data_IF_386255605078
#
_entry.id   IF_386255605078
#
_cell.length_a   1.000
_cell.length_b   1.000
_cell.length_c   1.000
_cell.angle_alpha   90.00
_cell.angle_beta   90.00
_cell.angle_gamma   90.00
#
_symmetry.space_group_name_H-M   'P 1'
#
loop_
_entity.id
_entity.type
_entity.pdbx_description
1 polymer ?
#
# COMPACT_ATOMS: atom_id res chain seq x y z
N UNK A 1 35.73 -11.33 26.79
CA UNK A 1 34.97 -10.35 26.36
C UNK A 1 34.50 -9.04 27.36
N UNK A 2 34.68 -8.42 26.91
CA UNK A 2 34.06 -6.92 27.74
C UNK A 2 32.57 -7.08 27.62
N UNK A 3 31.90 -6.40 28.57
CA UNK A 3 30.63 -6.48 28.78
C UNK A 3 29.56 -5.77 27.94
N UNK A 4 30.69 -5.17 27.71
CA UNK A 4 29.99 -3.67 26.38
C UNK A 4 30.00 -4.39 24.98
N UNK A 5 30.83 -5.33 24.85
CA UNK A 5 30.48 -6.10 23.22
C UNK A 5 29.58 -7.15 23.69
N UNK A 6 29.44 -8.02 24.02
CA UNK A 6 27.96 -8.59 24.33
C UNK A 6 26.91 -8.46 24.20
N UNK A 7 26.75 -6.72 24.94
CA UNK A 7 25.47 -6.04 24.91
C UNK A 7 25.14 -5.55 23.15
N UNK A 8 26.24 -5.03 22.86
CA UNK A 8 26.30 -4.93 21.24
C UNK A 8 25.78 -5.81 19.86
N UNK A 9 26.23 -7.46 20.69
CA UNK A 9 26.19 -8.04 19.58
C UNK A 9 25.24 -8.75 20.15
N UNK A 10 23.64 -8.50 21.69
CA UNK A 10 22.85 -9.01 21.52
C UNK A 10 21.77 -7.89 20.90
N UNK A 11 22.58 -6.58 20.82
CA UNK A 11 21.83 -5.62 19.87
C UNK A 11 21.28 -5.75 18.81
N UNK A 12 22.67 -5.96 18.19
CA UNK A 12 22.68 -6.47 16.62
C UNK A 12 21.72 -7.44 16.31
N UNK A 13 21.71 -8.58 16.90
CA UNK A 13 21.45 -10.16 16.52
C UNK A 13 19.28 -9.51 16.86
N UNK A 14 19.23 -8.92 17.74
CA UNK A 14 17.60 -8.49 18.28
C UNK A 14 17.13 -7.48 17.11
N UNK A 15 17.83 -6.57 16.46
CA UNK A 15 17.77 -5.94 15.74
C UNK A 15 17.24 -6.32 13.66
N UNK A 16 18.38 -7.52 14.06
CA UNK A 16 18.38 -8.54 12.63
C UNK A 16 17.10 -9.33 12.83
N UNK A 17 16.30 -9.51 13.70
CA UNK A 17 15.42 -10.69 14.12
C UNK A 17 14.09 -9.79 13.83
N UNK A 18 14.35 -8.32 14.43
CA UNK A 18 12.77 -7.58 14.57
C UNK A 18 13.15 -6.49 12.97
N UNK A 19 14.00 -6.42 12.28
CA UNK A 19 14.28 -6.36 10.81
C UNK A 19 13.54 -7.44 9.90
N UNK A 20 14.21 -8.71 10.02
CA UNK A 20 13.70 -9.44 9.32
C UNK A 20 12.03 -9.97 9.38
N UNK A 21 11.66 -9.95 11.05
CA UNK A 21 9.92 -9.96 11.15
C UNK A 21 9.44 -8.65 10.68
N UNK A 22 9.52 -7.64 10.17
CA UNK A 22 9.20 -6.55 9.33
C UNK A 22 9.29 -6.79 8.04
N UNK A 23 10.24 -7.50 6.95
CA UNK A 23 10.73 -7.57 6.22
C UNK A 23 9.40 -8.71 5.53
N UNK A 24 9.02 -9.84 6.47
CA UNK A 24 8.27 -10.52 5.97
C UNK A 24 6.96 -9.94 6.29
N UNK A 25 6.49 -9.38 7.64
CA UNK A 25 5.34 -8.83 7.45
C UNK A 25 5.06 -8.02 6.37
N UNK A 26 5.91 -7.06 5.43
CA UNK A 26 5.68 -6.32 4.60
C UNK A 26 5.18 -7.19 3.13
N UNK A 27 6.16 -8.10 2.69
CA UNK A 27 6.04 -9.26 2.05
C UNK A 27 4.38 -10.19 2.02
N UNK A 28 3.71 -10.58 3.36
CA UNK A 28 2.93 -11.20 3.62
C UNK A 28 1.71 -9.90 3.20
N UNK A 29 1.65 -8.84 3.47
CA UNK A 29 0.84 -7.38 3.33
C UNK A 29 0.69 -7.28 1.71
N UNK A 30 1.75 -7.51 0.88
CA UNK A 30 1.81 -7.44 -0.45
C UNK A 30 0.81 -8.44 -1.20
N UNK A 31 1.27 -9.81 -0.80
CA UNK A 31 0.72 -10.81 -1.12
C UNK A 31 -0.46 -10.88 -0.92
N UNK A 32 -1.40 -10.36 0.82
CA UNK A 32 -2.91 -10.67 1.17
C UNK A 32 -3.82 -9.49 -0.30
N UNK A 33 -2.91 -8.24 -0.14
CA UNK A 33 -3.46 -7.32 -1.10
C UNK A 33 -3.93 -7.91 -2.56
N UNK A 34 -3.05 -8.40 -2.85
CA UNK A 34 -2.67 -9.25 -4.56
C UNK A 34 -4.03 -10.09 -4.52
N UNK A 35 -4.15 -10.78 -3.44
CA UNK A 35 -4.79 -11.98 -3.12
C UNK A 35 -6.25 -11.46 -3.08
N UNK A 36 -6.34 -10.18 -1.97
CA UNK A 36 -8.02 -9.73 -1.89
C UNK A 36 -8.37 -9.10 -3.49
N UNK A 37 -7.44 -8.68 -3.39
CA UNK A 37 -8.29 -8.01 -5.10
C UNK A 37 -8.17 -8.60 -6.48
N UNK A 38 -7.36 -9.98 -6.79
CA UNK A 38 -8.02 -10.47 -7.60
C UNK A 38 -8.58 -11.58 -7.11
N UNK A 39 -9.63 -11.89 -5.66
CA UNK A 39 -10.80 -12.28 -5.11
C UNK A 39 -11.97 -11.32 -6.10
N UNK A 40 -11.96 -10.37 -5.37
CA UNK A 40 -12.75 -8.96 -6.27
C UNK A 40 -12.96 -8.71 -7.90
N UNK A 41 -11.70 -9.17 -8.19
CA UNK A 41 -11.67 -8.98 -10.04
C UNK A 41 -12.73 -10.58 -10.89
N UNK A 42 -12.49 -11.58 -10.49
CA UNK A 42 -12.93 -12.64 -10.44
C UNK A 42 -14.52 -12.31 -10.73
N UNK A 43 -15.12 -13.08 -11.77
CA UNK A 43 -16.84 -12.05 -11.64
C UNK A 43 -16.95 -14.25 -11.17
N UNK A 44 -18.31 -13.39 -9.90
CA UNK A 44 -18.82 -15.07 -10.05
C UNK A 44 -20.09 -15.34 -10.48
N UNK A 45 -19.89 -16.60 -10.87
CA UNK A 45 -20.65 -17.42 -11.89
C UNK A 45 -22.16 -17.50 -11.17
N UNK A 46 -22.17 -17.08 -9.69
CA UNK A 46 -23.40 -17.69 -8.71
C UNK A 46 -24.00 -16.07 -9.01
N UNK A 47 -23.39 -14.90 -9.50
CA UNK A 47 -24.62 -13.76 -9.28
C UNK A 47 -24.14 -12.94 -10.42
N UNK A 48 -24.71 -13.43 -11.69
CA UNK A 48 -24.65 -12.52 -12.75
C UNK A 48 -25.16 -11.14 -13.21
N UNK A 49 -25.24 -10.35 -11.70
CA UNK A 49 -26.05 -9.19 -11.71
C UNK A 49 -25.59 -8.27 -10.75
N UNK A 50 -24.29 -9.34 -10.69
CA UNK A 50 -22.88 -8.01 -9.94
C UNK A 50 -22.13 -7.26 -11.18
N UNK A 51 -22.75 -5.95 -11.67
CA UNK A 51 -21.50 -5.21 -12.45
C UNK A 51 -20.48 -5.43 -11.77
N UNK A 52 -19.69 -5.36 -12.79
CA UNK A 52 -17.57 -5.56 -11.98
C UNK A 52 -17.75 -4.20 -11.62
N UNK A 53 -17.00 -4.71 -9.97
CA UNK A 53 -16.50 -3.61 -9.68
C UNK A 53 -15.35 -2.71 -10.34
N UNK A 54 -15.41 -1.28 -9.96
CA UNK A 54 -15.01 0.09 -11.09
C UNK A 54 -13.38 -0.70 -10.75
N UNK A 55 -12.73 -0.07 -11.48
CA UNK A 55 -11.16 -0.90 -11.69
C UNK A 55 -10.49 0.36 -10.30
N UNK A 56 -11.11 1.34 -9.95
CA UNK A 56 -10.85 2.25 -8.56
C UNK A 56 -11.43 0.99 -7.24
N UNK A 57 -12.02 0.67 -7.19
CA UNK A 57 -12.51 -0.31 -6.10
C UNK A 57 -11.15 -1.52 -6.11
N UNK A 58 -10.82 -1.94 -6.71
CA UNK A 58 -9.74 -3.13 -6.97
C UNK A 58 -8.08 -2.15 -6.63
N UNK A 59 -8.29 -1.01 -6.96
CA UNK A 59 -7.04 -0.10 -7.16
C UNK A 59 -7.30 -0.12 -5.37
N UNK A 60 -8.18 0.73 -4.89
CA UNK A 60 -8.29 0.63 -3.74
C UNK A 60 -7.70 -0.15 -2.59
N UNK A 61 -8.17 -1.64 -2.92
CA UNK A 61 -8.24 -2.38 -2.32
C UNK A 61 -6.29 -2.60 -2.34
N UNK A 62 -5.61 -2.65 -3.40
CA UNK A 62 -4.52 -3.34 -3.84
C UNK A 62 -3.46 -2.30 -2.92
N UNK A 63 -3.57 -0.68 -2.81
CA UNK A 63 -3.68 0.84 -2.41
C UNK A 63 -3.08 0.47 -1.30
N UNK A 64 -4.32 -0.08 -0.51
CA UNK A 64 -4.56 0.36 1.35
C UNK A 64 -3.20 -1.04 1.58
N UNK A 65 -3.51 -2.22 1.24
CA UNK A 65 -2.25 -3.44 1.40
C UNK A 65 -0.64 -2.39 1.43
N UNK A 66 -0.81 -2.01 0.20
CA UNK A 66 0.76 -1.58 -0.13
C UNK A 66 0.95 -0.63 0.94
N UNK A 67 0.12 0.46 1.00
CA UNK A 67 0.74 1.27 2.44
C UNK A 67 1.33 0.51 3.35
N UNK A 68 0.30 -0.64 3.99
CA UNK A 68 0.85 -0.89 5.13
C UNK A 68 1.84 -1.95 5.16
N UNK A 69 2.58 -2.52 3.93
CA UNK A 69 3.81 -3.16 3.42
C UNK A 69 4.83 -2.06 3.57
N UNK A 70 4.10 -0.83 3.06
CA UNK A 70 5.81 0.05 2.93
C UNK A 70 6.11 0.74 4.66
N UNK A 71 5.14 0.53 5.75
CA UNK A 71 5.26 1.02 6.77
C UNK A 71 5.86 0.00 7.83
N UNK A 72 6.04 -1.06 7.31
CA UNK A 72 7.08 -2.04 7.54
C UNK A 72 8.40 -2.11 7.17
N UNK A 73 8.35 -1.68 5.88
CA UNK A 73 9.34 -1.56 5.24
C UNK A 73 10.35 -0.66 5.76
N UNK A 74 9.76 0.61 5.92
CA UNK A 74 10.40 1.23 6.63
C UNK A 74 10.82 1.60 8.04
N UNK A 75 10.13 0.57 8.93
CA UNK A 75 10.39 -0.14 10.05
C UNK A 75 11.58 -0.80 9.62
N UNK A 76 11.55 -1.42 8.82
CA UNK A 76 13.06 -2.27 8.73
C UNK A 76 14.14 -1.71 8.37
N UNK A 77 14.03 -0.74 7.71
CA UNK A 77 14.78 0.34 7.32
C UNK A 77 15.08 1.76 8.57
N UNK A 78 14.11 1.38 9.16
CA UNK A 78 14.81 2.60 10.20
C UNK A 78 15.84 1.56 11.89
N UNK A 79 15.23 0.51 11.44
CA UNK A 79 16.21 -0.71 12.81
C UNK A 79 17.10 -1.14 11.70
N UNK A 80 17.72 -0.96 10.31
CA UNK A 80 18.84 -1.18 9.92
C UNK A 80 19.62 0.03 9.62
N UNK A 81 19.21 0.95 9.78
CA UNK A 81 20.36 2.42 10.07
C UNK A 81 20.43 2.55 11.70
N UNK A 82 19.64 1.99 12.66
CA UNK A 82 20.06 1.80 13.62
C UNK A 82 21.31 1.50 14.47
N UNK A 83 21.54 0.10 13.83
CA UNK A 83 22.89 -0.90 13.99
C UNK A 83 23.52 -0.73 13.29
N UNK A 84 23.47 -0.63 11.69
CA UNK A 84 24.97 0.00 11.10
C UNK A 84 24.37 0.79 10.38
N UNK A 85 24.82 2.42 10.25
CA UNK A 85 24.95 3.50 9.74
C UNK A 85 25.31 3.49 8.76
N UNK A 86 25.12 2.94 7.14
CA UNK A 86 25.74 2.82 6.06
C UNK A 86 25.11 3.64 5.47
N UNK A 87 25.72 4.60 4.78
CA UNK A 87 25.21 5.78 3.75
C UNK A 87 24.34 5.80 2.84
N UNK A 88 24.62 4.45 2.54
CA UNK A 88 23.37 3.98 1.26
C UNK A 88 22.18 3.18 1.64
N UNK A 89 22.14 3.08 2.89
CA UNK A 89 20.65 2.58 3.52
C UNK A 89 20.26 4.27 3.60
N UNK A 90 20.39 5.09 3.85
CA UNK A 90 19.82 6.66 3.86
C UNK A 90 19.20 6.79 2.72
N UNK A 91 20.15 6.58 1.29
CA UNK A 91 19.57 6.61 -0.24
C UNK A 91 18.58 5.97 -0.75
N UNK A 92 18.21 4.78 0.01
CA UNK A 92 17.45 3.87 -0.17
C UNK A 92 16.07 4.37 0.69
N UNK A 93 16.17 4.36 1.69
CA UNK A 93 15.25 5.03 2.84
C UNK A 93 14.09 6.15 1.88
N UNK A 94 15.21 7.02 1.39
CA UNK A 94 14.51 8.35 0.07
C UNK A 94 14.23 7.97 -0.68
N UNK A 95 14.36 7.07 -1.54
CA UNK A 95 13.90 5.93 -2.80
C UNK A 95 12.88 5.41 -2.48
N UNK A 96 12.14 4.91 -1.40
CA UNK A 96 10.91 4.79 -0.88
C UNK A 96 10.13 5.49 -0.38
N UNK A 97 10.49 6.33 0.61
CA UNK A 97 10.04 7.34 0.76
C UNK A 97 9.15 8.67 -0.67
N UNK A 98 9.86 8.60 -1.73
CA UNK A 98 9.74 8.93 -2.80
C UNK A 98 8.61 8.39 -3.31
N UNK A 99 9.23 6.83 -3.97
CA UNK A 99 8.14 6.06 -4.04
C UNK A 99 6.81 6.49 -3.94
N UNK A 100 6.30 6.14 -2.49
CA UNK A 100 5.41 6.20 -1.57
C UNK A 100 4.68 7.53 -1.38
N UNK A 101 5.46 8.82 -1.97
CA UNK A 101 4.61 9.76 -2.27
C UNK A 101 4.47 10.17 -3.50
N UNK A 102 5.05 9.49 -4.73
CA UNK A 102 4.50 9.62 -5.97
C UNK A 102 2.72 8.72 -6.26
N UNK A 103 3.80 7.56 -5.74
CA UNK A 103 1.82 6.51 -5.66
C UNK A 103 1.22 6.69 -4.78
N UNK A 104 1.30 7.65 -3.81
CA UNK A 104 -0.26 8.08 -3.04
C UNK A 104 -0.49 9.17 -3.24
N UNK A 105 0.16 10.27 -4.24
CA UNK A 105 -0.29 11.44 -4.83
C UNK A 105 -1.05 11.06 -6.04
N UNK A 106 -0.32 9.93 -7.14
CA UNK A 106 -1.13 9.92 -8.18
C UNK A 106 -2.74 8.92 -8.17
N UNK A 107 -2.22 8.03 -6.89
CA UNK A 107 -4.17 7.34 -6.52
C UNK A 107 -4.59 8.23 -5.90
N UNK A 108 -4.56 9.45 -5.14
CA UNK A 108 -5.17 10.24 -4.70
C UNK A 108 -6.06 11.37 -5.84
N UNK A 109 -4.91 11.73 -6.99
CA UNK A 109 -5.56 12.37 -7.79
C UNK A 109 -6.71 11.16 -8.77
N UNK A 110 -6.00 10.01 -9.00
CA UNK A 110 -7.28 9.39 -9.86
C UNK A 110 -8.39 9.28 -9.28
N UNK A 111 -8.36 8.87 -7.75
CA UNK A 111 -9.83 8.85 -7.09
C UNK A 111 -10.60 10.04 -7.19
N UNK A 112 -10.16 10.99 -7.24
CA UNK A 112 -10.60 12.51 -7.08
C UNK A 112 -11.30 12.83 -8.65
N UNK A 113 -10.30 12.54 -9.97
CA UNK A 113 -10.92 12.37 -10.75
C UNK A 113 -12.17 11.53 -11.28
N UNK A 114 -12.21 10.62 -11.11
CA UNK A 114 -13.41 9.13 -11.11
C UNK A 114 -14.48 9.79 -10.56
N UNK A 115 -14.34 10.67 -9.17
CA UNK A 115 -15.73 10.92 -8.32
C UNK A 115 -16.51 12.37 -9.28
N UNK A 116 -15.33 13.12 -9.97
CA UNK A 116 -15.98 14.36 -10.28
C UNK A 116 -16.57 14.20 -11.88
N UNK A 117 -16.06 12.92 -12.42
CA UNK A 117 -16.56 12.44 -13.15
C UNK A 117 -18.30 11.50 -12.72
N UNK A 118 -18.09 10.96 -11.82
CA UNK A 118 -19.19 10.58 -12.01
C UNK A 118 -20.33 11.63 -10.70
N UNK A 119 -20.05 12.82 -10.36
CA UNK A 119 -21.07 13.46 -9.74
C UNK A 119 -21.51 14.60 -11.14
N UNK A 120 -20.82 14.79 -12.23
CA UNK A 120 -21.03 15.58 -13.51
C UNK A 120 -21.86 14.52 -14.33
N UNK A 121 -21.83 13.22 -14.16
CA UNK A 121 -22.83 12.42 -14.66
C UNK A 121 -24.47 12.28 -14.22
N UNK A 122 -24.21 12.15 -12.98
CA UNK A 122 -25.63 12.53 -11.74
C UNK A 122 -26.11 13.91 -11.73
N UNK A 123 -25.46 15.00 -12.05
CA UNK A 123 -26.05 16.00 -12.48
C UNK A 123 -26.27 16.33 -13.62
N UNK A 124 -26.00 15.71 -14.59
CA UNK A 124 -26.64 15.66 -16.41
C UNK A 124 -28.02 14.80 -16.10
N UNK A 125 -27.96 13.86 -15.65
CA UNK A 125 -29.41 12.75 -15.62
C UNK A 125 -30.11 13.68 -14.99
N UNK A 126 -30.20 14.64 -13.85
CA UNK A 126 -30.91 14.74 -13.15
C UNK A 126 -31.22 16.31 -13.65
N UNK A 127 -30.66 16.92 -14.76
CA UNK A 127 -30.84 18.04 -15.32
C UNK A 127 -31.73 17.71 -16.89
N UNK A 128 -31.58 16.60 -17.46
CA UNK A 128 -32.49 15.93 -18.48
C UNK A 128 -33.74 15.44 -17.99
N UNK A 129 -34.39 15.39 -16.60
CA UNK A 129 -35.36 14.64 -16.10
C UNK A 129 -36.31 13.43 -17.19
N UNK A 130 -37.41 12.65 -16.20
CA UNK A 130 -38.24 11.97 -17.22
C UNK A 130 -38.72 12.48 -18.51
N UNK A 131 -38.78 11.79 -19.49
CA UNK A 131 -39.41 12.61 -20.78
C UNK A 131 -41.07 12.74 -20.51
N UNK A 132 -41.13 14.30 -20.93
CA UNK A 132 -42.24 14.74 -21.18
C UNK A 132 -43.43 13.20 -21.48
N UNK A 133 -44.38 12.72 -20.77
CA UNK A 133 -45.46 11.95 -21.44
C UNK A 133 -46.07 12.40 -22.51
#
# INVERSE_FOLDING_TARGET
MSGTEAMEELLRALAGWLRLTLEILSVLCVAAGLLATLRQAVPSPFHPRRRHRPASSLRLTFGSWLSMALEFQLGADIVSTTTAPTGANLLQLAAIALIRTFLNIFLAREITAEQQLELARLSSDRLEGPPSP
#
